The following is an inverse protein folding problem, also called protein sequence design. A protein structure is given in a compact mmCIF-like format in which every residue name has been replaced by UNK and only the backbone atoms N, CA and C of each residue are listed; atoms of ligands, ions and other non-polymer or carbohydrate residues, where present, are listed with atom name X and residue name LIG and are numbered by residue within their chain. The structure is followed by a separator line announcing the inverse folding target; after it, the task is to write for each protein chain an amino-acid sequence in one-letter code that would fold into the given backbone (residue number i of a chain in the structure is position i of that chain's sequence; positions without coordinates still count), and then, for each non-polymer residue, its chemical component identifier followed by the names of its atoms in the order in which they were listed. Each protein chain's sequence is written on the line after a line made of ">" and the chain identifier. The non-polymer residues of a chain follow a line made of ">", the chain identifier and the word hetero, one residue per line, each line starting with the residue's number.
data_IF_729133295595
#
_entry.id   IF_729133295595
#
_cell.length_a   1.000
_cell.length_b   1.000
_cell.length_c   1.000
_cell.angle_alpha   90.00
_cell.angle_beta   90.00
_cell.angle_gamma   90.00
#
_symmetry.space_group_name_H-M   'P 1'
#
loop_
_entity.id
_entity.type
_entity.pdbx_description
1 polymer ?
#
# COMPACT_ATOMS: atom_id res chain seq x y z
N UNK A 1 10.35 6.25 -0.94
CA UNK A 1 9.74 5.25 0.07
C UNK A 1 9.16 4.46 -0.10
N UNK A 2 9.30 3.48 -0.62
CA UNK A 2 8.61 2.20 -0.77
C UNK A 2 8.25 1.80 0.84
N UNK A 3 6.86 1.67 0.84
CA UNK A 3 5.85 1.11 1.48
C UNK A 3 6.23 0.21 1.74
N UNK A 4 6.62 -0.02 3.42
CA UNK A 4 7.40 -1.69 4.13
C UNK A 4 6.01 -2.36 4.39
N UNK A 5 6.00 -3.78 4.23
CA UNK A 5 4.93 -4.43 4.49
C UNK A 5 4.50 -4.64 6.02
N UNK A 6 4.58 -4.06 6.81
CA UNK A 6 4.43 -3.83 8.50
C UNK A 6 3.92 -2.81 8.39
N UNK A 7 3.81 -1.49 7.29
CA UNK A 7 3.30 -0.33 8.10
C UNK A 7 1.78 -0.25 7.21
N UNK A 8 0.92 -0.36 7.79
CA UNK A 8 -0.64 0.14 7.29
C UNK A 8 -0.45 1.07 6.17
N UNK A 9 -1.89 1.04 5.41
CA UNK A 9 -1.67 2.00 4.50
C UNK A 9 -1.97 3.62 4.81
N UNK A 10 -2.73 3.43 6.00
CA UNK A 10 -3.34 4.72 6.64
C UNK A 10 -2.25 5.37 7.09
N UNK A 11 -1.11 5.01 7.91
CA UNK A 11 0.20 5.26 8.41
C UNK A 11 1.18 5.87 7.02
N UNK A 12 1.03 4.93 6.22
CA UNK A 12 1.82 5.18 5.04
C UNK A 12 1.51 6.76 4.16
N UNK A 13 -0.05 6.86 4.01
CA UNK A 13 -0.28 8.50 3.07
C UNK A 13 -0.21 9.30 4.66
N UNK A 14 -0.24 9.20 5.59
CA UNK A 14 0.23 10.48 6.83
C UNK A 14 1.35 10.37 6.49
N UNK A 15 2.38 9.77 6.56
CA UNK A 15 3.59 10.10 6.16
C UNK A 15 4.12 10.56 4.38
N UNK A 16 3.24 9.87 3.65
CA UNK A 16 3.36 10.89 2.46
C UNK A 16 2.71 12.66 2.98
N UNK A 17 1.30 12.51 2.91
CA UNK A 17 1.05 14.12 3.27
C UNK A 17 2.30 14.55 3.96
N UNK A 18 2.83 14.29 5.25
CA UNK A 18 3.74 14.97 5.88
C UNK A 18 5.31 15.68 5.01
N UNK A 19 5.01 14.60 4.21
CA UNK A 19 6.67 15.35 3.20
C UNK A 19 5.58 16.48 2.22
N UNK A 20 4.89 15.67 1.72
CA UNK A 20 4.04 16.65 0.66
C UNK A 20 3.96 17.99 1.33
N UNK A 21 3.28 18.20 2.42
CA UNK A 21 3.01 19.55 3.03
C UNK A 21 4.20 20.21 3.40
N UNK A 22 5.73 19.65 2.97
CA UNK A 22 6.92 20.85 3.15
C UNK A 22 7.40 20.85 1.79
N UNK A 23 6.23 20.70 0.79
CA UNK A 23 6.59 21.47 -0.57
C UNK A 23 5.59 21.94 -1.14
N UNK A 24 5.80 23.17 -2.20
CA UNK A 24 4.78 24.26 -2.31
C UNK A 24 3.79 23.28 -3.52
N UNK A 25 2.89 22.67 -3.16
CA UNK A 25 2.31 21.93 -4.89
C UNK A 25 1.03 22.23 -4.82
N UNK A 26 0.85 23.42 -3.96
CA UNK A 26 -0.63 24.37 -4.51
C UNK A 26 -1.81 23.46 -4.57
N UNK A 27 -2.56 23.34 -5.54
CA UNK A 27 -3.62 22.81 -5.82
C UNK A 27 -3.35 21.36 -6.20
N UNK A 28 -2.49 20.70 -7.18
CA UNK A 28 -2.05 20.16 -7.46
C UNK A 28 -1.44 18.76 -6.40
N UNK A 29 -1.60 18.93 -4.90
CA UNK A 29 -1.34 18.34 -4.09
C UNK A 29 -1.81 16.88 -3.85
N UNK A 30 -3.01 16.66 -4.43
CA UNK A 30 -3.58 15.66 -4.36
C UNK A 30 -3.24 14.25 -5.69
N UNK A 31 -3.29 15.36 -6.55
CA UNK A 31 -2.72 14.78 -7.91
C UNK A 31 -1.34 14.24 -7.58
N UNK A 32 -0.51 15.03 -7.31
CA UNK A 32 0.89 14.54 -6.77
C UNK A 32 1.11 13.35 -5.45
N UNK A 33 0.30 13.47 -4.40
CA UNK A 33 0.36 12.55 -3.80
C UNK A 33 -0.15 10.83 -4.41
N UNK A 34 -1.46 10.89 -5.24
CA UNK A 34 -1.55 9.72 -5.82
C UNK A 34 -0.53 9.49 -6.46
N UNK A 35 0.23 10.12 -7.53
CA UNK A 35 1.03 10.07 -8.70
C UNK A 35 2.49 9.32 -7.85
N UNK A 36 2.28 9.34 -6.12
CA UNK A 36 3.93 9.09 -5.54
C UNK A 36 3.43 7.72 -4.77
N UNK A 37 1.95 7.74 -4.64
CA UNK A 37 1.08 6.65 -3.75
C UNK A 37 1.18 5.28 -4.48
N UNK A 38 0.54 5.39 -5.84
CA UNK A 38 0.19 3.83 -6.31
C UNK A 38 2.21 3.31 -6.56
N UNK A 39 3.24 4.04 -7.24
CA UNK A 39 4.41 3.25 -7.75
C UNK A 39 4.94 2.63 -6.26
N UNK A 40 4.89 3.52 -5.02
CA UNK A 40 5.63 3.09 -3.87
C UNK A 40 4.76 2.26 -3.03
N UNK A 41 3.18 1.99 -3.34
CA UNK A 41 2.91 0.23 -2.50
C UNK A 41 3.37 -0.77 -3.03
N UNK A 42 4.42 -1.68 -1.93
CA UNK A 42 4.67 -3.04 -2.77
C UNK A 42 3.68 -3.72 -2.94
N UNK A 43 2.50 -3.42 -3.48
CA UNK A 43 1.17 -4.45 -3.68
C UNK A 43 1.41 -4.57 -5.22
N UNK A 44 1.57 -4.87 -6.13
CA UNK A 44 1.40 -4.94 -7.33
C UNK A 44 -0.58 -5.20 -7.59
N UNK A 45 -1.15 -6.16 -7.15
CA UNK A 45 -2.08 -5.99 -7.55
C UNK A 45 -3.01 -4.54 -7.18
N UNK A 46 -3.09 -4.09 -5.98
CA UNK A 46 -3.14 -2.71 -5.62
C UNK A 46 -2.83 -1.92 -6.64
N UNK A 47 -1.61 -1.44 -6.49
CA UNK A 47 -1.40 -0.95 -7.69
C UNK A 47 -2.25 -0.89 -9.26
N UNK A 48 -2.34 -2.13 -9.68
CA UNK A 48 -3.38 -2.19 -10.87
C UNK A 48 -4.53 -1.85 -10.36
N UNK A 49 -5.36 -2.54 -9.28
CA UNK A 49 -6.54 -1.77 -9.28
C UNK A 49 -6.75 0.05 -9.19
N UNK A 50 -5.77 0.65 -8.29
CA UNK A 50 -5.73 2.21 -8.64
C UNK A 50 -5.70 2.55 -9.81
N UNK A 51 -4.61 1.84 -10.72
CA UNK A 51 -4.57 2.27 -12.47
C UNK A 51 -5.87 2.01 -13.20
N UNK A 52 -6.38 0.99 -12.79
CA UNK A 52 -7.48 0.67 -13.74
C UNK A 52 -8.53 2.10 -13.76
N UNK A 53 -8.32 2.90 -12.33
CA UNK A 53 -9.41 4.12 -12.26
C UNK A 53 -8.87 5.23 -13.13
N UNK A 54 -9.22 5.73 -14.14
CA UNK A 54 -8.27 6.87 -15.29
C UNK A 54 -8.58 7.98 -13.98
N UNK A 55 -8.83 8.46 -13.55
CA UNK A 55 -9.21 9.61 -12.78
C UNK A 55 -9.67 9.42 -10.87
N UNK A 56 -8.50 8.52 -10.58
CA UNK A 56 -8.03 7.88 -8.86
C UNK A 56 -8.03 9.63 -8.11
N UNK A 57 -8.87 10.00 -7.46
CA UNK A 57 -8.97 10.80 -5.99
C UNK A 57 -7.70 10.10 -5.17
N UNK A 58 -7.32 10.88 -4.83
CA UNK A 58 -6.34 10.78 -3.37
C UNK A 58 -7.31 9.65 -2.15
N UNK A 59 -9.29 10.51 -2.28
CA UNK A 59 -9.62 9.26 -1.26
C UNK A 59 -9.63 8.22 -1.86
N UNK A 60 -10.30 8.18 -2.89
CA UNK A 60 -10.51 6.96 -3.71
C UNK A 60 -9.23 5.76 -3.57
N UNK A 61 -8.22 6.40 -3.61
CA UNK A 61 -6.49 5.75 -3.59
C UNK A 61 -6.66 4.80 -1.99
N UNK A 62 -6.66 6.02 -1.46
CA UNK A 62 -6.74 5.74 0.38
C UNK A 62 -7.63 4.75 0.95
N UNK A 63 -8.73 5.19 0.52
CA UNK A 63 -9.86 3.70 0.25
C UNK A 63 -9.43 2.53 0.51
N UNK A 64 -8.95 1.96 -1.33
CA UNK A 64 -8.43 0.92 -1.66
C UNK A 64 -7.03 0.41 -1.00
N UNK A 65 -6.13 0.99 -0.48
CA UNK A 65 -5.54 0.97 -0.07
C UNK A 65 -5.66 0.53 1.66
N UNK A 66 -6.48 0.97 2.01
CA UNK A 66 -7.07 0.75 3.37
C UNK A 66 -7.36 -0.53 3.81
N UNK A 67 -8.82 -0.82 2.03
CA UNK A 67 -9.33 -2.30 2.58
C UNK A 67 -8.42 -3.38 2.24
N UNK A 68 -6.98 -3.09 1.62
CA UNK A 68 -6.13 -3.98 1.28
C UNK A 68 -5.58 -4.45 2.49
N UNK A 69 -5.36 -3.16 3.76
CA UNK A 69 -4.61 -4.22 5.22
C UNK A 69 -5.54 -4.88 5.73
N UNK A 70 -6.93 -4.54 5.86
CA UNK A 70 -7.88 -5.10 6.39
C UNK A 70 -8.18 -6.08 5.87
N UNK A 71 -7.80 -6.72 4.70
CA UNK A 71 -7.96 -7.78 4.45
C UNK A 71 -6.68 -8.75 4.52
N UNK A 72 -5.65 -8.20 5.19
CA UNK A 72 -4.67 -9.17 5.30
C UNK A 72 -4.84 -9.14 6.75
N UNK A 73 -5.14 -8.18 7.79
CA UNK A 73 -5.36 -8.59 9.23
C UNK A 73 -6.02 -9.60 9.52
N UNK A 74 -7.12 -10.36 8.50
CA UNK A 74 -7.93 -11.57 8.44
C UNK A 74 -6.94 -12.49 7.89
N UNK A 75 -6.35 -12.24 7.46
CA UNK A 75 -5.61 -13.47 6.70
C UNK A 75 -4.10 -14.02 7.53
N UNK A 76 -3.61 -13.07 8.39
CA UNK A 76 -2.04 -13.25 9.05
C UNK A 76 -2.59 -14.22 10.70
N UNK A 77 -3.96 -14.50 10.49
CA UNK A 77 -4.32 -14.64 11.95
C UNK A 77 -3.72 -16.50 11.86
N UNK A 78 -3.99 -16.84 10.72
CA UNK A 78 -3.42 -18.57 10.26
C UNK A 78 -2.72 -18.83 8.88
N UNK A 79 -1.38 -18.90 9.53
CA UNK A 79 -0.16 -19.64 9.29
C UNK A 79 0.72 -19.86 10.56
N UNK A 80 0.54 -21.18 10.93
CA UNK A 80 1.75 -21.86 11.93
C UNK A 80 2.73 -21.37 10.45
N UNK A 81 3.62 -20.98 10.40
CA UNK A 81 4.99 -21.25 9.79
C UNK A 81 5.42 -22.43 10.34
N UNK A 82 5.44 -23.90 9.51
CA UNK A 82 5.72 -25.50 9.46
C UNK A 82 6.66 -26.03 8.08
N UNK A 83 7.56 -25.07 8.29
CA UNK A 83 8.78 -25.87 7.10
C UNK A 83 9.54 -26.28 7.80
N UNK A 84 9.21 -28.11 8.29
CA UNK A 84 9.75 -28.44 8.81
C UNK A 84 10.25 -29.27 6.83
N UNK A 85 12.00 -29.50 6.71
CA UNK A 85 12.08 -29.99 5.49
C UNK A 85 11.96 -31.21 5.45
N UNK A 86 11.98 -31.56 3.63
CA UNK A 86 11.58 -32.87 3.58
C UNK A 86 13.04 -33.67 3.18
N UNK A 87 12.82 -35.10 3.15
CA UNK A 87 13.41 -36.24 3.76
C UNK A 87 14.44 -36.27 2.46
N UNK A 88 15.80 -37.09 2.80
CA UNK A 88 16.49 -37.58 2.47
C UNK A 88 16.84 -38.95 2.83
N UNK A 89 16.83 -39.96 2.11
CA UNK A 89 16.78 -41.63 2.15
C UNK A 89 18.52 -41.31 1.83
N UNK A 90 19.69 -42.40 2.55
CA UNK A 90 20.52 -42.99 2.04
C UNK A 90 20.40 -44.57 3.50
#
# INVERSE_FOLDING_TARGET
>A
MIRAANIPCREFILQLNKQASKCNYGDRLEEQLCDRLIPEINNIPLQRKMLEKKDITLTEARKICEQSDDLCAVTNADTPVLFHRRSMLF
#
